data_IF_608574584112
#
_entry.id   IF_608574584112
#
_cell.length_a   1.000
_cell.length_b   1.000
_cell.length_c   1.000
_cell.angle_alpha   90.00
_cell.angle_beta   90.00
_cell.angle_gamma   90.00
#
_symmetry.space_group_name_H-M   'P 1'
#
loop_
_entity.id
_entity.type
_entity.pdbx_description
1 polymer ?
#
# COMPACT_ATOMS: atom_id res chain seq x y z
N UNK A 1 2.04 18.11 -17.27
CA UNK A 1 2.76 17.81 -18.30
C UNK A 1 1.69 16.53 -19.03
N UNK A 2 1.48 16.78 -20.36
CA UNK A 2 0.16 16.43 -20.98
C UNK A 2 0.43 15.56 -21.66
N UNK A 3 1.28 14.54 -21.19
CA UNK A 3 1.19 13.02 -22.46
C UNK A 3 0.38 11.67 -22.60
N UNK A 4 0.10 11.44 -21.14
CA UNK A 4 -0.86 10.32 -21.22
C UNK A 4 -1.56 10.35 -19.77
N UNK A 5 -2.64 9.86 -20.18
CA UNK A 5 -4.01 9.98 -19.01
C UNK A 5 -3.49 8.47 -18.42
N UNK A 6 -4.08 7.91 -16.82
CA UNK A 6 -4.30 6.94 -16.45
C UNK A 6 -4.95 6.31 -17.30
N UNK A 7 -6.00 6.18 -18.07
CA UNK A 7 -7.11 4.96 -19.13
C UNK A 7 -5.93 4.35 -20.39
N UNK A 8 -4.88 5.32 -20.64
CA UNK A 8 -4.50 5.49 -22.21
C UNK A 8 -3.10 4.41 -21.29
N UNK A 9 -2.73 4.69 -20.15
CA UNK A 9 -1.64 4.43 -19.27
C UNK A 9 -2.06 2.47 -18.80
N UNK A 10 -3.30 2.54 -18.26
CA UNK A 10 -4.02 1.18 -18.20
C UNK A 10 -3.89 0.22 -19.43
N UNK A 11 -4.50 0.80 -20.50
CA UNK A 11 -4.22 0.00 -21.41
C UNK A 11 -3.15 0.21 -22.27
N UNK A 12 -1.96 0.74 -22.06
CA UNK A 12 -0.81 -0.01 -22.25
C UNK A 12 -0.20 -1.27 -21.46
N UNK A 13 -0.63 -0.58 -20.59
CA UNK A 13 -0.22 -2.28 -19.33
C UNK A 13 -0.65 -3.17 -19.75
N UNK A 14 -2.01 -3.36 -20.22
CA UNK A 14 -2.34 -4.38 -20.09
C UNK A 14 -2.22 -5.26 -21.85
N UNK A 15 -1.68 -4.15 -23.03
CA UNK A 15 -1.54 -4.69 -24.04
C UNK A 15 0.02 -5.08 -23.86
N UNK A 16 1.00 -4.67 -23.10
CA UNK A 16 1.89 -5.26 -22.94
C UNK A 16 2.42 -6.56 -22.18
N UNK A 17 3.14 -7.50 -23.19
CA UNK A 17 3.23 -9.00 -22.48
C UNK A 17 3.59 -9.63 -21.44
N UNK A 18 4.44 -8.47 -20.71
CA UNK A 18 4.90 -8.76 -19.38
C UNK A 18 4.09 -8.45 -18.27
N UNK A 19 3.56 -6.88 -18.35
CA UNK A 19 2.78 -6.50 -17.19
C UNK A 19 1.39 -6.80 -17.72
N UNK A 20 1.02 -6.89 -18.32
CA UNK A 20 -0.73 -7.19 -18.50
C UNK A 20 -1.38 -8.19 -17.13
N UNK A 21 -0.53 -8.77 -16.55
CA UNK A 21 -0.92 -9.57 -15.43
C UNK A 21 -1.37 -9.17 -14.45
N UNK A 22 -0.13 -7.96 -13.88
CA UNK A 22 -0.08 -7.23 -12.73
C UNK A 22 -1.50 -6.31 -12.41
N UNK A 23 -1.84 -6.71 -10.85
CA UNK A 23 -2.69 -5.43 -10.59
C UNK A 23 -2.89 -4.71 -10.32
N UNK A 24 -3.75 -3.79 -10.84
CA UNK A 24 -4.22 -1.82 -11.14
C UNK A 24 -5.27 -1.66 -10.58
N UNK A 25 -5.00 -0.65 -9.66
CA UNK A 25 -5.94 0.08 -9.04
C UNK A 25 -6.04 1.41 -9.81
N UNK A 26 -6.99 1.88 -9.93
CA UNK A 26 -7.61 3.60 -10.65
C UNK A 26 -7.42 4.42 -9.72
N UNK A 27 -7.14 5.29 -9.59
CA UNK A 27 -7.46 6.37 -8.56
C UNK A 27 -7.96 7.98 -9.54
N UNK A 28 -9.53 7.95 -8.86
CA UNK A 28 -10.40 8.76 -9.68
C UNK A 28 -10.49 10.01 -8.95
N UNK A 29 -11.16 11.36 -9.98
CA UNK A 29 -12.11 12.10 -9.22
C UNK A 29 -13.50 11.78 -8.99
N UNK A 30 -14.39 12.41 -8.31
CA UNK A 30 -15.71 12.12 -8.11
C UNK A 30 -16.47 11.70 -9.41
N UNK A 31 -16.31 12.92 -10.17
CA UNK A 31 -17.26 13.24 -11.44
C UNK A 31 -17.52 11.62 -12.50
N UNK A 32 -16.93 10.77 -12.72
CA UNK A 32 -16.41 10.17 -13.30
C UNK A 32 -17.66 8.79 -13.20
N UNK A 33 -18.47 8.19 -12.95
CA UNK A 33 -19.76 7.13 -12.51
C UNK A 33 -19.45 6.67 -14.22
N UNK A 34 -19.79 7.48 -15.10
CA UNK A 34 -19.68 7.00 -16.76
C UNK A 34 -18.10 6.18 -16.91
N UNK A 35 -17.17 6.95 -16.29
CA UNK A 35 -16.14 5.92 -16.77
C UNK A 35 -15.68 4.74 -16.29
N UNK A 36 -16.19 4.99 -14.84
CA UNK A 36 -15.80 3.58 -14.15
C UNK A 36 -16.29 2.75 -14.75
N UNK A 37 -17.29 2.36 -14.97
CA UNK A 37 -18.21 1.24 -15.43
C UNK A 37 -17.58 0.90 -16.77
N UNK A 38 -17.34 2.14 -17.79
CA UNK A 38 -16.07 1.58 -19.11
C UNK A 38 -14.92 1.54 -18.53
N UNK A 39 -14.04 1.56 -16.96
CA UNK A 39 -13.03 1.03 -17.10
C UNK A 39 -12.84 -0.53 -16.76
N UNK A 40 -14.13 -0.33 -15.56
CA UNK A 40 -13.84 -2.03 -15.47
C UNK A 40 -13.70 -3.11 -16.87
N UNK A 41 -14.41 -2.84 -17.79
CA UNK A 41 -14.07 -3.18 -18.71
C UNK A 41 -12.71 -3.18 -19.58
N UNK A 42 -12.47 -2.30 -19.26
CA UNK A 42 -10.97 -1.59 -19.85
C UNK A 42 -9.77 -2.26 -18.97
N UNK A 43 -9.58 -3.18 -18.04
CA UNK A 43 -8.85 -4.14 -17.56
C UNK A 43 -8.20 -3.74 -16.05
N UNK A 44 -8.85 -2.77 -15.50
CA UNK A 44 -8.77 -2.48 -14.25
C UNK A 44 -8.95 -3.49 -12.97
N UNK A 45 -8.23 -3.79 -11.93
CA UNK A 45 -8.69 -4.67 -10.81
C UNK A 45 -9.79 -3.94 -9.86
N UNK A 46 -9.78 -3.11 -9.60
CA UNK A 46 -10.63 -1.86 -8.95
C UNK A 46 -10.42 -0.45 -8.99
N UNK A 47 -10.85 0.71 -8.41
CA UNK A 47 -11.40 1.79 -8.75
C UNK A 47 -11.39 2.12 -6.99
N UNK A 48 -10.69 3.27 -6.96
CA UNK A 48 -10.99 4.20 -5.43
C UNK A 48 -10.76 5.98 -6.14
N UNK A 49 -11.98 6.49 -5.57
CA UNK A 49 -12.43 7.40 -5.72
C UNK A 49 -11.91 8.21 -4.79
N UNK A 50 -11.25 9.64 -5.23
CA UNK A 50 -10.48 10.87 -4.25
C UNK A 50 -12.18 11.92 -3.74
N UNK A 51 -11.37 12.01 -2.46
CA UNK A 51 -10.64 11.80 -1.59
C UNK A 51 -10.74 10.53 -0.68
N UNK A 52 -9.73 9.92 -0.60
CA UNK A 52 -9.79 8.27 0.04
C UNK A 52 -9.42 8.29 1.57
N UNK A 53 -9.24 7.25 2.21
CA UNK A 53 -8.71 6.96 3.87
C UNK A 53 -7.71 5.89 3.08
N UNK A 54 -6.54 5.92 3.49
CA UNK A 54 -5.30 5.46 3.53
C UNK A 54 -5.36 4.23 3.73
N UNK A 55 -6.41 4.01 4.48
CA UNK A 55 -6.40 2.00 5.47
C UNK A 55 -7.62 1.40 4.19
N UNK A 56 -8.45 2.28 3.65
CA UNK A 56 -9.50 2.05 3.02
C UNK A 56 -8.41 1.37 1.19
N UNK A 57 -7.30 2.34 0.75
CA UNK A 57 -6.78 1.94 -0.41
C UNK A 57 -5.89 0.69 -0.06
N UNK A 58 -5.57 0.68 1.65
CA UNK A 58 -4.24 -0.83 1.81
C UNK A 58 -5.38 -1.78 1.71
N UNK A 59 -6.25 -2.07 2.67
CA UNK A 59 -7.63 -2.92 2.24
C UNK A 59 -7.52 -3.47 1.08
N UNK A 60 -7.96 -2.70 -0.12
CA UNK A 60 -8.00 -3.11 -1.59
C UNK A 60 -6.70 -3.93 -2.45
N UNK A 61 -5.42 -3.07 -1.78
CA UNK A 61 -4.31 -3.55 -2.63
C UNK A 61 -4.29 -5.09 -1.74
N UNK A 62 -4.59 -5.25 -1.08
CA UNK A 62 -4.10 -6.58 -0.11
C UNK A 62 -5.10 -7.67 -0.46
N UNK A 63 -6.54 -7.45 -0.40
CA UNK A 63 -7.32 -8.19 -1.31
C UNK A 63 -7.04 -8.45 -3.10
N UNK A 64 -6.54 -7.60 -3.13
CA UNK A 64 -6.11 -7.68 -5.04
C UNK A 64 -4.83 -9.16 -5.02
N UNK A 65 -3.96 -8.64 -4.20
CA UNK A 65 -2.42 -9.64 -3.69
C UNK A 65 -2.79 -10.68 -3.51
N UNK A 66 -3.94 -11.01 -2.62
CA UNK A 66 -4.41 -12.22 -2.12
C UNK A 66 -4.47 -12.88 -3.38
N UNK A 67 -5.83 -12.47 -4.36
CA UNK A 67 -6.12 -13.15 -5.64
C UNK A 67 -4.88 -13.39 -6.46
N UNK A 68 -4.39 -12.76 -6.61
CA UNK A 68 -2.89 -13.04 -7.55
C UNK A 68 -2.03 -13.56 -7.07
N UNK A 69 -2.35 -14.58 -6.11
CA UNK A 69 -1.30 -15.57 -5.12
C UNK A 69 0.26 -15.16 -5.20
N UNK A 70 0.62 -13.86 -4.73
CA UNK A 70 1.54 -13.11 -4.29
C UNK A 70 2.21 -13.46 -2.36
N UNK A 71 0.87 -14.23 -1.94
CA UNK A 71 0.76 -14.46 -0.53
C UNK A 71 1.61 -15.86 0.23
N UNK A 72 2.89 -16.39 -1.07
CA UNK A 72 3.21 -17.38 0.33
C UNK A 72 4.33 -17.04 1.37
N UNK A 73 4.64 -15.40 0.76
CA UNK A 73 5.59 -15.10 2.09
C UNK A 73 5.17 -14.37 3.33
N UNK A 74 3.73 -14.11 2.82
CA UNK A 74 2.82 -13.58 4.32
C UNK A 74 2.69 -14.34 5.74
N UNK A 75 2.94 -15.12 5.71
CA UNK A 75 2.83 -15.99 6.39
C UNK A 75 4.30 -15.98 7.30
N UNK A 76 5.44 -15.85 7.30
CA UNK A 76 6.80 -15.88 7.94
C UNK A 76 6.74 -14.57 8.54
N UNK A 77 6.31 -13.09 7.45
CA UNK A 77 6.05 -11.74 7.77
C UNK A 77 5.40 -11.68 9.10
N UNK A 78 4.56 -12.03 9.09
CA UNK A 78 3.85 -12.07 10.71
C UNK A 78 4.25 -12.58 11.73
N UNK A 79 5.13 -13.62 11.41
CA UNK A 79 5.93 -14.15 12.70
C UNK A 79 7.51 -13.13 12.81
N UNK A 80 7.75 -12.46 12.23
CA UNK A 80 8.82 -11.81 12.25
C UNK A 80 8.33 -10.51 12.65
N UNK A 81 7.18 -9.72 12.63
CA UNK A 81 6.64 -8.83 13.15
C UNK A 81 6.65 -8.94 14.93
N UNK A 82 6.30 -10.16 15.51
CA UNK A 82 6.47 -10.04 16.29
C UNK A 82 7.76 -9.83 17.12
N UNK A 83 9.19 -10.47 16.95
CA UNK A 83 10.34 -9.44 17.43
C UNK A 83 10.47 -8.34 16.72
N UNK A 84 9.76 -6.97 17.09
CA UNK A 84 10.11 -5.63 16.70
C UNK A 84 10.02 -5.15 17.55
N UNK A 85 10.61 -4.24 17.92
CA UNK A 85 10.74 -3.57 19.62
C UNK A 85 9.32 -3.02 19.93
N UNK A 86 9.38 -2.52 20.81
CA UNK A 86 7.60 -1.79 20.81
C UNK A 86 7.76 -0.43 20.25
N UNK A 87 8.61 0.01 20.36
CA UNK A 87 8.88 1.59 19.14
C UNK A 87 9.00 1.25 17.73
N UNK A 88 9.60 0.13 17.46
CA UNK A 88 9.03 0.07 16.04
C UNK A 88 8.03 -0.45 15.36
N UNK A 89 7.29 -1.25 16.27
CA UNK A 89 5.51 -1.58 16.14
C UNK A 89 4.65 -0.41 16.06
N UNK A 90 4.98 0.76 17.13
CA UNK A 90 4.57 1.89 16.94
C UNK A 90 4.60 2.46 15.85
N UNK A 91 5.87 2.62 15.65
CA UNK A 91 6.20 3.03 13.96
C UNK A 91 5.23 2.70 13.02
N UNK A 92 5.19 1.79 13.48
CA UNK A 92 4.77 0.57 12.10
C UNK A 92 3.58 0.66 11.77
N UNK A 93 2.81 0.63 13.32
CA UNK A 93 1.02 1.28 13.23
C UNK A 93 0.78 2.46 12.52
N UNK A 94 1.78 3.50 12.64
CA UNK A 94 1.51 4.98 12.21
C UNK A 94 1.73 4.45 11.00
N UNK A 95 1.93 4.00 10.18
CA UNK A 95 2.74 3.76 9.06
C UNK A 95 1.34 3.12 8.63
N UNK A 96 1.02 2.32 9.11
CA UNK A 96 -0.22 1.41 8.26
C UNK A 96 -1.59 2.53 8.10
N UNK A 97 -1.78 3.65 9.69
CA UNK A 97 -2.24 4.28 9.83
C UNK A 97 -2.07 5.65 8.13
N UNK A 98 -0.92 5.43 7.69
CA UNK A 98 -0.90 6.44 6.47
C UNK A 98 -0.22 8.00 6.88
N UNK A 99 0.27 7.83 7.61
CA UNK A 99 0.83 9.01 8.50
C UNK A 99 2.07 9.39 7.82
N UNK A 100 2.23 10.58 7.48
CA UNK A 100 4.12 10.30 7.15
C UNK A 100 5.18 10.74 7.88
N UNK A 101 6.23 10.95 7.41
CA UNK A 101 7.49 10.64 8.67
C UNK A 101 7.46 11.59 9.24
N UNK A 102 7.37 12.97 8.68
CA UNK A 102 6.69 14.00 9.53
C UNK A 102 5.72 13.79 10.44
N UNK A 103 5.09 13.86 10.08
CA UNK A 103 4.08 13.39 11.20
C UNK A 103 3.91 12.39 12.25
N UNK A 104 4.71 11.23 11.82
CA UNK A 104 5.40 10.37 12.59
C UNK A 104 6.34 10.57 13.70
N UNK A 105 6.93 11.53 13.78
CA UNK A 105 8.21 12.18 14.14
C UNK A 105 7.16 13.31 15.47
N UNK A 106 6.55 13.89 14.55
CA UNK A 106 5.96 15.02 15.70
C UNK A 106 4.81 14.05 16.46
N UNK A 107 4.38 13.00 16.46
CA UNK A 107 3.34 12.38 16.95
C UNK A 107 4.41 11.83 18.11
N UNK A 108 5.43 11.12 17.65
CA UNK A 108 6.32 9.76 18.92
C UNK A 108 7.59 11.27 19.34
N UNK A 109 7.53 12.66 19.26
CA UNK A 109 8.58 13.57 19.31
C UNK A 109 9.81 12.87 19.29
N UNK A 110 10.18 12.81 17.96
CA UNK A 110 11.59 12.33 17.87
C UNK A 110 11.91 13.18 16.31
N UNK A 111 12.93 12.99 15.69
CA UNK A 111 13.32 13.91 14.42
C UNK A 111 12.93 12.85 13.27
N UNK A 112 12.61 13.46 12.30
CA UNK A 112 12.08 12.90 11.29
C UNK A 112 13.08 11.69 10.79
N UNK A 113 14.61 12.28 10.37
CA UNK A 113 15.52 11.37 10.20
C UNK A 113 15.71 10.16 11.59
N UNK A 114 15.25 9.78 12.52
CA UNK A 114 15.50 9.14 13.19
C UNK A 114 14.21 7.89 13.04
N UNK A 115 12.82 8.24 12.79
CA UNK A 115 12.00 7.78 12.00
C UNK A 115 12.63 7.06 10.51
N UNK A 116 13.06 7.86 9.57
CA UNK A 116 13.60 7.46 8.39
C UNK A 116 14.72 5.75 9.28
N UNK A 117 15.67 5.69 9.92
CA UNK A 117 16.18 5.05 10.37
C UNK A 117 15.57 3.46 10.89
N UNK A 118 14.13 3.80 11.30
CA UNK A 118 13.56 3.23 12.35
C UNK A 118 12.96 2.52 11.24
N UNK A 119 12.40 3.02 10.23
CA UNK A 119 11.64 2.15 8.98
C UNK A 119 12.60 1.43 7.91
N UNK A 120 14.06 2.14 7.80
CA UNK A 120 14.66 1.26 7.78
C UNK A 120 15.14 -0.20 8.35
N UNK A 121 15.46 -0.45 9.36
CA UNK A 121 15.27 -1.06 10.19
C UNK A 121 14.26 -2.07 10.52
N UNK A 122 12.96 -1.64 10.38
CA UNK A 122 11.33 -2.38 10.07
C UNK A 122 11.93 -3.11 8.72
N UNK A 123 11.72 -2.55 7.73
CA UNK A 123 11.81 -3.11 6.39
C UNK A 123 12.74 -3.96 6.26
N UNK A 124 14.25 -4.08 6.94
CA UNK A 124 14.85 -4.97 7.03
C UNK A 124 14.66 -6.21 7.76
N UNK A 125 13.94 -6.05 8.86
CA UNK A 125 13.75 -7.21 9.81
C UNK A 125 12.46 -7.85 9.12
N UNK A 126 11.40 -7.24 8.66
CA UNK A 126 10.25 -7.54 8.43
C UNK A 126 10.67 -8.25 6.76
N UNK A 127 11.52 -8.14 6.12
CA UNK A 127 11.74 -8.32 4.55
C UNK A 127 10.66 -7.79 3.46
N UNK A 128 10.65 -6.71 3.79
CA UNK A 128 9.88 -5.68 2.77
C UNK A 128 10.92 -4.52 2.54
N UNK A 129 10.35 -4.21 0.89
CA UNK A 129 11.19 -3.67 0.08
C UNK A 129 10.53 -1.88 0.21
N UNK A 130 9.30 -1.52 0.74
CA UNK A 130 8.58 -0.30 0.40
C UNK A 130 8.31 -0.39 1.59
N UNK A 131 7.28 1.07 2.02
CA UNK A 131 6.24 1.42 3.24
C UNK A 131 4.85 0.77 2.83
N UNK A 132 4.31 0.50 1.33
CA UNK A 132 2.83 0.07 1.12
C UNK A 132 3.13 -1.60 1.79
N UNK A 133 4.24 -2.09 1.85
CA UNK A 133 4.62 -3.52 2.31
C UNK A 133 4.34 -3.96 3.51
N UNK A 134 5.52 -2.47 4.06
CA UNK A 134 5.41 -2.14 5.27
C UNK A 134 3.46 -2.18 6.24
N UNK A 135 3.04 -1.36 5.47
CA UNK A 135 1.72 -1.15 5.63
C UNK A 135 0.98 -2.24 5.70
N UNK A 136 0.62 -3.20 4.60
CA UNK A 136 0.30 -4.43 4.38
C UNK A 136 0.54 -5.51 5.60
N UNK A 137 1.99 -5.40 5.25
CA UNK A 137 2.21 -6.36 6.53
C UNK A 137 1.81 -5.73 8.27
N UNK A 138 1.87 -5.05 8.58
CA UNK A 138 1.26 -4.52 9.80
C UNK A 138 -0.06 -4.67 9.90
N UNK A 139 -0.94 -4.70 8.72
CA UNK A 139 -3.10 -5.06 8.96
C UNK A 139 -2.49 -6.27 9.09
N UNK A 140 -2.13 -6.92 8.29
CA UNK A 140 -1.82 -8.82 8.24
C UNK A 140 -1.84 -9.08 9.47
N UNK A 141 -0.56 -8.48 10.47
CA UNK A 141 -0.68 -8.62 11.50
C UNK A 141 -1.29 -8.41 13.04
N UNK A 142 -2.66 -7.90 12.41
CA UNK A 142 -3.05 -7.01 13.24
C UNK A 142 -2.81 -6.29 14.75
N UNK A 143 -2.00 -5.46 14.22
CA UNK A 143 -1.09 -4.79 14.54
C UNK A 143 -1.85 -3.14 15.02
N UNK A 144 -2.93 -2.95 14.34
CA UNK A 144 -4.29 -1.87 14.43
C UNK A 144 -4.81 -2.14 16.22
N UNK A 145 -4.61 -2.85 16.70
CA UNK A 145 -5.50 -3.14 17.75
C UNK A 145 -4.35 -3.04 19.33
N UNK A 146 -3.55 -2.80 19.07
CA UNK A 146 -2.70 -2.68 20.50
C UNK A 146 -2.05 -1.19 20.51
#
# INVERSE_FOLDING_TARGET
MPVMDGWTTLKNIRNHKILNSIPIIMLTAIDDDYKQVSGLKSGADDYIVKPFVFPNLLARIEALLRRSNWNKKDVKRAQTINSLTSREKEILKLVSLGDSNAKIAEKLFIREITVKTHLNNIYRKIGVDNRVQAAIAAMNAGIKDI
#
